data_IF_009245527466
#
_entry.id   IF_009245527466
#
_cell.length_a   1.000
_cell.length_b   1.000
_cell.length_c   1.000
_cell.angle_alpha   90.00
_cell.angle_beta   90.00
_cell.angle_gamma   90.00
#
_symmetry.space_group_name_H-M   'P 1'
#
loop_
_entity.id
_entity.type
_entity.pdbx_description
1 polymer ?
#
# COMPACT_ATOMS: atom_id res chain seq x y z
N UNK A 1 -7.27 1.24 -20.10
CA UNK A 1 -6.84 1.58 -18.70
C UNK A 1 -5.63 1.23 -18.36
N UNK A 2 -4.54 2.01 -17.87
CA UNK A 2 -3.44 1.69 -17.24
C UNK A 2 -3.22 0.83 -16.50
N UNK A 3 -2.40 -0.71 -17.18
CA UNK A 3 -2.47 -1.83 -16.19
C UNK A 3 -2.31 -2.00 -14.94
N UNK A 4 -0.92 -0.65 -14.70
CA UNK A 4 -0.48 -0.61 -13.28
C UNK A 4 -1.78 -0.42 -12.40
N UNK A 5 -2.59 0.89 -12.74
CA UNK A 5 -3.80 1.66 -12.33
C UNK A 5 -4.65 0.67 -11.80
N UNK A 6 -4.73 -0.64 -12.78
CA UNK A 6 -6.08 -2.02 -12.42
C UNK A 6 -5.22 -2.79 -11.70
N UNK A 7 -4.08 -3.21 -11.55
CA UNK A 7 -3.61 -3.73 -10.73
C UNK A 7 -3.39 -2.93 -9.20
N UNK A 8 -3.17 -2.02 -8.85
CA UNK A 8 -3.51 -1.27 -8.01
C UNK A 8 -4.73 -1.46 -7.54
N UNK A 9 -5.73 -0.61 -8.14
CA UNK A 9 -7.06 -0.59 -7.67
C UNK A 9 -8.27 -1.60 -7.67
N UNK A 10 -7.91 -2.21 -8.71
CA UNK A 10 -8.81 -3.60 -8.87
C UNK A 10 -8.46 -4.83 -8.46
N UNK A 11 -6.93 -5.20 -8.76
CA UNK A 11 -6.60 -6.48 -8.69
C UNK A 11 -5.86 -6.79 -7.38
N UNK A 12 -5.82 -5.60 -6.44
CA UNK A 12 -5.56 -5.26 -5.01
C UNK A 12 -6.79 -5.22 -4.07
N UNK A 13 -6.99 -3.89 -4.14
CA UNK A 13 -8.29 -2.96 -3.27
C UNK A 13 -9.59 -4.21 -3.40
N UNK A 14 -10.03 -3.95 -4.88
CA UNK A 14 -11.07 -4.54 -4.84
C UNK A 14 -11.25 -5.84 -3.99
N UNK A 15 -10.46 -6.60 -4.86
CA UNK A 15 -10.36 -8.13 -4.99
C UNK A 15 -9.74 -8.67 -3.65
N UNK A 16 -9.45 -7.39 -2.54
CA UNK A 16 -9.09 -8.34 -1.24
C UNK A 16 -10.49 -7.50 -0.26
N UNK A 17 -11.16 -6.57 -0.73
CA UNK A 17 -12.17 -6.39 0.20
C UNK A 17 -13.49 -7.28 -0.32
N UNK A 18 -13.58 -7.82 -1.80
CA UNK A 18 -14.52 -8.69 -2.06
C UNK A 18 -14.51 -10.19 -1.26
N UNK A 19 -12.98 -10.55 -0.77
CA UNK A 19 -12.30 -12.06 -0.43
C UNK A 19 -12.73 -12.03 0.74
N UNK A 20 -12.74 -10.46 1.14
CA UNK A 20 -12.58 -10.21 2.83
C UNK A 20 -14.18 -10.44 3.35
N UNK A 21 -15.06 -10.38 2.38
CA UNK A 21 -16.53 -10.20 2.33
C UNK A 21 -16.69 -11.80 2.39
N UNK A 22 -15.77 -12.87 2.47
CA UNK A 22 -16.50 -14.54 2.48
C UNK A 22 -15.38 -14.69 3.90
N UNK A 23 -15.05 -14.01 4.27
CA UNK A 23 -13.72 -14.57 5.68
C UNK A 23 -14.45 -14.53 7.04
N UNK A 24 -14.44 -15.72 7.88
CA UNK A 24 -15.18 -15.19 9.46
C UNK A 24 -15.09 -14.43 10.09
N UNK A 25 -13.73 -13.62 10.23
CA UNK A 25 -13.04 -12.52 10.71
C UNK A 25 -13.62 -11.08 10.16
N UNK A 26 -14.42 -11.13 8.98
CA UNK A 26 -15.52 -9.88 9.01
C UNK A 26 -16.50 -9.44 9.90
N UNK A 27 -16.99 -10.41 10.48
CA UNK A 27 -17.73 -9.95 11.38
C UNK A 27 -17.26 -9.63 12.64
N UNK A 28 -15.79 -9.68 13.05
CA UNK A 28 -15.27 -10.00 14.41
C UNK A 28 -14.82 -8.26 13.98
N UNK A 29 -14.40 -7.84 12.95
CA UNK A 29 -14.25 -6.56 12.59
C UNK A 29 -15.54 -5.41 13.18
N UNK A 30 -16.53 -5.76 13.18
CA UNK A 30 -18.02 -5.19 12.93
C UNK A 30 -18.62 -5.29 14.07
N UNK A 31 -18.06 -6.86 15.36
CA UNK A 31 -18.40 -6.93 16.49
C UNK A 31 -17.57 -6.49 17.73
N UNK A 32 -16.36 -5.60 17.04
CA UNK A 32 -15.03 -5.67 18.21
C UNK A 32 -15.82 -4.57 19.13
N UNK A 33 -16.69 -4.48 20.00
CA UNK A 33 -17.09 -3.83 20.93
C UNK A 33 -16.35 -4.01 22.84
N UNK A 34 -16.06 -3.28 23.60
CA UNK A 34 -15.03 -3.74 24.54
C UNK A 34 -15.27 -5.14 25.46
N UNK A 35 -16.10 -6.19 24.94
CA UNK A 35 -16.19 -7.46 25.44
C UNK A 35 -15.92 -8.48 24.55
N UNK A 36 -15.23 -8.34 23.77
CA UNK A 36 -14.96 -9.58 23.21
C UNK A 36 -13.06 -9.60 23.07
N UNK A 37 -12.75 -10.76 23.94
CA UNK A 37 -11.44 -11.17 24.53
C UNK A 37 -10.29 -11.65 23.25
N UNK A 38 -11.31 -11.71 21.97
CA UNK A 38 -10.68 -12.30 20.95
C UNK A 38 -9.26 -11.58 20.42
N UNK A 39 -8.24 -11.85 20.05
CA UNK A 39 -6.81 -10.80 20.09
C UNK A 39 -7.28 -9.27 18.19
N UNK A 40 -7.77 -8.76 18.33
CA UNK A 40 -7.78 -7.71 17.36
C UNK A 40 -6.99 -8.45 16.34
N UNK A 41 -7.38 -8.19 15.33
CA UNK A 41 -6.17 -7.79 13.95
C UNK A 41 -5.34 -6.20 13.27
N UNK A 42 -4.23 -6.89 13.75
CA UNK A 42 -3.54 -5.10 13.56
C UNK A 42 -4.15 -4.68 12.16
N UNK A 43 -3.70 -3.36 12.18
CA UNK A 43 -3.99 -2.35 11.23
C UNK A 43 -3.19 -2.78 9.49
N UNK A 44 -4.41 -2.67 8.56
CA UNK A 44 -3.79 -3.98 7.01
C UNK A 44 -3.25 -2.78 6.17
N UNK A 45 -3.71 -1.40 6.31
CA UNK A 45 -3.54 -0.27 5.65
C UNK A 45 -2.17 -0.44 4.93
N UNK A 46 -0.68 -0.39 5.44
CA UNK A 46 0.57 -0.08 5.23
C UNK A 46 0.65 -1.88 4.15
N UNK A 47 0.40 -2.53 4.38
CA UNK A 47 -0.18 -3.69 3.85
C UNK A 47 -0.49 -3.68 2.69
N UNK A 48 -1.93 -3.49 2.61
CA UNK A 48 -2.48 -2.90 1.44
C UNK A 48 -1.73 -2.06 0.40
N UNK A 49 -1.73 -0.76 0.94
CA UNK A 49 -1.34 0.30 -0.25
C UNK A 49 0.48 -0.02 -0.65
N UNK A 50 0.84 -0.85 0.75
CA UNK A 50 2.21 -1.69 -0.54
C UNK A 50 2.00 -2.67 -1.38
N UNK A 51 1.36 -3.66 -0.72
CA UNK A 51 1.01 -4.41 -1.90
C UNK A 51 0.62 -4.02 -3.28
N UNK A 52 -0.47 -2.94 -3.19
CA UNK A 52 -0.87 -2.55 -4.55
C UNK A 52 -0.20 -1.44 -4.93
N UNK A 53 1.40 -1.15 -4.37
CA UNK A 53 2.15 -0.64 -5.23
C UNK A 53 3.06 -1.04 -5.55
N UNK A 54 3.47 -2.67 -5.04
CA UNK A 54 4.19 -3.61 -5.56
C UNK A 54 3.60 -4.07 -6.83
N UNK A 55 2.24 -4.57 -7.23
CA UNK A 55 1.48 -5.00 -7.81
C UNK A 55 0.88 -4.01 -9.37
N UNK A 56 0.89 -2.74 -8.70
CA UNK A 56 0.79 -1.62 -9.94
C UNK A 56 2.67 -1.69 -10.65
N UNK A 57 3.19 -1.44 -10.06
CA UNK A 57 4.77 -1.51 -10.37
C UNK A 57 5.18 -2.90 -10.97
N UNK A 58 4.82 -3.88 -10.98
CA UNK A 58 5.17 -5.05 -11.80
C UNK A 58 4.36 -4.76 -12.59
N UNK A 59 2.80 -4.67 -12.88
CA UNK A 59 1.96 -4.72 -14.07
C UNK A 59 2.27 -2.93 -14.70
N UNK A 60 2.93 -2.70 -14.96
CA UNK A 60 3.32 -1.15 -15.42
C UNK A 60 3.76 -1.62 -16.95
N UNK A 61 3.22 -1.25 -18.11
CA UNK A 61 2.94 -1.44 -19.14
C UNK A 61 4.29 -0.67 -20.55
N UNK A 62 4.64 0.31 -19.94
CA UNK A 62 5.47 0.87 -20.21
C UNK A 62 7.48 0.97 -20.06
N UNK A 63 7.34 -0.95 -19.71
CA UNK A 63 8.66 -1.18 -19.20
C UNK A 63 9.14 -2.03 -20.61
N UNK A 64 10.21 -1.98 -20.58
CA UNK A 64 11.10 -3.53 -21.36
C UNK A 64 11.07 -4.58 -20.33
N UNK A 65 11.31 -5.30 -20.79
CA UNK A 65 10.98 -7.08 -19.87
C UNK A 65 12.44 -7.05 -18.61
N UNK A 66 13.00 -6.49 -18.72
CA UNK A 66 14.49 -6.39 -17.52
C UNK A 66 14.69 -5.46 -17.17
N UNK A 67 13.46 -4.46 -17.11
CA UNK A 67 14.39 -3.15 -16.40
C UNK A 67 14.41 -3.34 -14.94
N UNK A 68 15.07 -2.74 -14.60
CA UNK A 68 14.96 -2.94 -13.21
C UNK A 68 13.72 -2.10 -12.13
N UNK A 69 13.50 -2.46 -11.07
CA UNK A 69 12.48 -2.08 -10.26
C UNK A 69 12.06 -0.97 -9.37
N UNK A 70 12.28 0.30 -9.42
CA UNK A 70 12.53 1.01 -8.16
C UNK A 70 11.62 1.82 -7.94
N UNK A 71 11.37 1.70 -6.48
CA UNK A 71 10.25 2.55 -5.61
C UNK A 71 10.44 3.35 -5.29
N UNK A 72 11.35 4.40 -6.64
CA UNK A 72 11.41 5.89 -6.56
C UNK A 72 10.65 6.90 -6.12
N UNK A 73 9.22 6.67 -7.11
CA UNK A 73 8.45 7.42 -6.40
C UNK A 73 7.38 7.35 -5.15
N UNK A 74 7.61 6.16 -4.43
CA UNK A 74 6.94 5.90 -2.99
C UNK A 74 7.57 6.41 -2.22
N UNK A 75 9.34 6.40 -2.60
CA UNK A 75 10.44 6.66 -1.34
C UNK A 75 10.10 7.93 -1.24
N UNK A 76 10.64 8.80 -2.79
CA UNK A 76 10.71 10.34 -2.91
C UNK A 76 9.13 10.82 -2.14
N UNK A 77 8.22 10.49 -1.74
CA UNK A 77 6.58 10.57 -1.06
C UNK A 77 6.73 10.44 0.26
N UNK A 78 7.94 9.66 1.11
CA UNK A 78 8.14 9.25 1.89
C UNK A 78 8.77 10.34 2.46
N UNK A 79 10.01 10.26 1.75
CA UNK A 79 10.87 11.04 2.33
C UNK A 79 10.55 12.74 1.97
N UNK A 80 9.70 13.08 1.45
CA UNK A 80 8.99 14.44 1.51
C UNK A 80 8.01 14.91 2.25
N UNK A 81 7.06 13.61 3.20
CA UNK A 81 6.34 13.98 4.10
C UNK A 81 7.29 14.07 4.98
N UNK A 82 8.23 13.57 5.44
CA UNK A 82 9.74 13.50 6.32
C UNK A 82 10.07 15.03 6.18
N UNK A 83 10.43 15.47 5.14
CA UNK A 83 10.34 16.65 5.42
C UNK A 83 9.76 17.82 5.40
N UNK A 84 8.42 17.24 5.24
CA UNK A 84 7.11 18.69 5.33
C UNK A 84 6.75 18.87 6.92
N UNK A 85 6.99 18.06 7.47
CA UNK A 85 6.77 17.81 8.58
C UNK A 85 7.50 18.99 9.75
N UNK A 86 8.41 19.97 9.25
CA UNK A 86 9.00 20.88 9.58
C UNK A 86 9.72 22.39 8.80
N UNK A 87 8.62 21.86 7.45
CA UNK A 87 8.73 23.21 6.34
C UNK A 87 7.72 23.37 6.39
N UNK A 88 7.36 25.00 5.81
CA UNK A 88 6.78 25.53 5.08
C UNK A 88 6.50 25.41 3.58
N UNK A 89 5.20 25.21 3.21
CA UNK A 89 4.96 25.19 1.62
C UNK A 89 5.84 25.64 0.83
N UNK A 90 6.38 26.04 0.51
CA UNK A 90 7.44 27.00 -0.23
C UNK A 90 9.38 26.17 -0.07
N UNK A 91 9.16 26.40 1.16
CA UNK A 91 10.15 25.87 1.69
C UNK A 91 10.37 24.11 1.12
N UNK A 92 9.14 23.58 1.69
CA UNK A 92 9.44 22.22 0.73
C UNK A 92 9.48 22.09 -0.81
N UNK A 93 8.91 22.94 -1.33
CA UNK A 93 8.82 22.98 -2.91
C UNK A 93 10.25 23.77 -3.39
N UNK A 94 11.04 24.38 -3.09
CA UNK A 94 12.16 24.83 -3.09
C UNK A 94 13.38 23.26 -3.13
N UNK A 95 13.08 22.89 -1.54
CA UNK A 95 13.73 21.27 -1.30
C UNK A 95 13.94 20.07 -2.46
N UNK A 96 12.48 20.69 -3.01
CA UNK A 96 11.90 19.53 -4.09
C UNK A 96 12.31 19.24 -4.94
N UNK A 97 13.25 20.89 -5.41
CA UNK A 97 13.33 20.96 -7.02
C UNK A 97 14.78 20.26 -7.02
N UNK A 98 15.29 20.09 -6.58
CA UNK A 98 16.60 18.95 -6.75
C UNK A 98 15.90 17.28 -7.34
N UNK A 99 15.25 17.14 -7.01
CA UNK A 99 14.31 15.65 -7.38
C UNK A 99 13.31 15.76 -8.47
N UNK A 100 12.37 16.77 -8.65
CA UNK A 100 11.91 16.91 -9.18
C UNK A 100 11.65 18.33 -9.51
N UNK A 101 12.23 17.94 -11.20
CA UNK A 101 12.53 19.54 -12.00
C UNK A 101 11.25 20.41 -12.29
N UNK A 102 10.27 19.77 -13.05
CA UNK A 102 9.22 19.76 -13.12
C UNK A 102 7.95 20.95 -12.21
N UNK A 103 7.69 21.94 -11.64
CA UNK A 103 6.90 22.64 -11.16
C UNK A 103 5.78 22.56 -10.61
N UNK A 104 4.99 21.72 -11.38
CA UNK A 104 3.49 21.16 -11.96
C UNK A 104 3.59 19.85 -11.07
N UNK A 105 4.43 19.08 -11.27
CA UNK A 105 4.58 17.65 -10.25
C UNK A 105 4.98 18.14 -8.99
N UNK A 106 5.98 19.13 -8.62
CA UNK A 106 6.30 19.74 -7.47
C UNK A 106 5.01 20.08 -6.82
N UNK A 107 4.37 20.54 -7.32
CA UNK A 107 3.29 21.68 -6.75
C UNK A 107 2.70 20.32 -5.99
N UNK A 108 2.10 19.68 -6.88
CA UNK A 108 1.55 18.15 -6.86
C UNK A 108 1.84 17.37 -5.58
N UNK A 109 3.10 17.09 -5.27
CA UNK A 109 4.05 16.29 -4.35
C UNK A 109 3.92 17.58 -2.65
N UNK A 110 4.01 18.39 -3.06
CA UNK A 110 4.00 19.41 -1.93
C UNK A 110 2.36 19.55 -1.13
N UNK A 111 1.55 19.90 -2.09
CA UNK A 111 -0.03 19.81 -1.84
C UNK A 111 -0.81 18.15 -1.60
N UNK A 112 0.11 17.16 -1.77
CA UNK A 112 -0.28 15.79 -1.16
C UNK A 112 0.82 16.14 0.19
N UNK A 113 2.03 15.91 0.82
CA UNK A 113 2.37 16.72 1.94
C UNK A 113 1.79 17.25 2.25
N UNK A 114 1.15 18.48 2.20
CA UNK A 114 0.40 19.37 3.14
C UNK A 114 -0.85 19.26 3.17
N UNK A 115 -1.26 18.29 2.41
CA UNK A 115 -2.74 18.34 2.62
C UNK A 115 -2.94 18.44 4.03
N UNK A 116 -4.22 19.31 4.31
CA UNK A 116 -5.58 19.18 5.53
C UNK A 116 -4.62 20.13 6.48
N UNK A 117 -3.79 20.75 6.17
CA UNK A 117 -3.04 21.81 7.02
C UNK A 117 -3.79 23.05 6.50
N UNK A 118 -4.42 24.06 7.39
CA UNK A 118 -4.77 25.24 7.50
C UNK A 118 -4.01 26.43 6.84
N UNK A 119 -3.26 26.37 7.68
CA UNK A 119 -1.50 27.81 6.98
C UNK A 119 0.03 26.72 7.15
N UNK A 120 0.14 26.71 5.51
CA UNK A 120 0.74 25.85 5.35
C UNK A 120 2.23 26.88 5.38
N UNK A 121 2.67 27.89 5.41
CA UNK A 121 3.26 29.08 5.79
C UNK A 121 4.17 28.69 6.96
N UNK A 122 3.33 28.22 7.86
CA UNK A 122 4.20 28.00 9.41
C UNK A 122 4.75 26.48 8.72
N UNK A 123 5.83 26.06 9.47
CA UNK A 123 6.90 24.86 9.12
C UNK A 123 6.24 24.02 10.01
N UNK A 124 5.07 23.90 10.00
CA UNK A 124 4.44 22.15 10.99
C UNK A 124 3.52 21.30 9.96
N UNK A 125 4.19 20.34 10.48
CA UNK A 125 3.12 18.93 10.21
C UNK A 125 3.02 18.61 8.14
N UNK A 126 2.73 17.40 8.27
CA UNK A 126 2.65 17.10 6.90
C UNK A 126 1.58 15.55 7.18
N UNK A 127 0.97 15.34 6.04
CA UNK A 127 0.13 14.43 5.88
C UNK A 127 0.65 13.07 5.39
N UNK A 128 0.90 12.02 6.59
CA UNK A 128 1.44 10.52 6.60
C UNK A 128 0.94 9.79 5.97
N UNK A 129 -0.12 9.50 5.46
CA UNK A 129 -0.72 8.69 4.85
C UNK A 129 -0.01 8.24 3.44
N UNK A 130 0.62 9.31 2.61
CA UNK A 130 1.44 8.41 1.59
C UNK A 130 2.36 7.50 2.06
N UNK A 131 2.60 7.36 3.70
CA UNK A 131 3.80 6.81 4.04
C UNK A 131 3.88 5.39 4.22
N UNK A 132 2.47 5.21 3.97
CA UNK A 132 1.71 3.40 3.96
C UNK A 132 2.41 2.58 2.66
N UNK A 133 2.21 3.51 1.66
CA UNK A 133 2.71 2.96 0.49
C UNK A 133 4.57 2.43 0.29
N UNK A 134 5.31 3.46 0.70
CA UNK A 134 6.51 2.94 0.34
C UNK A 134 7.12 1.65 1.82
N UNK A 135 6.49 1.97 2.83
CA UNK A 135 6.63 1.18 4.33
C UNK A 135 6.03 -0.11 4.30
N UNK A 136 5.08 0.02 3.57
CA UNK A 136 4.45 -1.55 3.04
C UNK A 136 4.92 -2.22 2.05
N UNK A 137 5.42 -2.09 0.93
CA UNK A 137 6.66 -2.27 -0.26
C UNK A 137 7.32 -2.63 0.73
N UNK A 138 8.33 -2.26 1.12
CA UNK A 138 9.31 -2.29 2.09
C UNK A 138 9.20 -3.54 2.67
N UNK A 139 8.33 -3.35 3.77
CA UNK A 139 7.77 -4.60 4.67
C UNK A 139 7.90 -5.84 3.53
N UNK A 140 6.78 -6.10 3.13
CA UNK A 140 6.53 -6.85 1.72
C UNK A 140 8.00 -7.56 1.18
N UNK A 141 8.66 -6.85 0.43
CA UNK A 141 10.25 -7.07 0.06
C UNK A 141 11.07 -7.52 0.58
N UNK A 142 10.94 -6.96 2.45
CA UNK A 142 11.80 -7.51 3.19
C UNK A 142 11.25 -9.06 4.01
N UNK A 143 10.06 -9.86 3.34
CA UNK A 143 9.78 -10.63 3.88
C UNK A 143 9.22 -11.77 3.05
N UNK A 144 9.95 -11.49 1.59
CA UNK A 144 9.24 -12.05 0.63
C UNK A 144 8.55 -13.11 0.39
N UNK A 145 9.60 -14.04 0.98
CA UNK A 145 9.66 -15.60 1.49
C UNK A 145 8.68 -16.13 2.40
N UNK A 146 8.55 -15.54 3.38
CA UNK A 146 7.68 -15.34 4.29
C UNK A 146 5.87 -15.53 3.56
N UNK A 147 5.83 -15.27 3.18
CA UNK A 147 4.54 -14.29 3.01
C UNK A 147 3.62 -15.60 2.27
N UNK A 148 2.46 -16.03 2.47
CA UNK A 148 1.30 -16.74 1.82
C UNK A 148 0.59 -15.82 0.91
N UNK A 149 0.83 -15.31 -0.28
CA UNK A 149 0.28 -14.11 -1.32
C UNK A 149 -1.29 -14.57 -1.33
N UNK A 150 -1.17 -16.18 -1.60
CA UNK A 150 -2.80 -16.14 -1.40
C UNK A 150 -3.78 -16.40 -0.51
N UNK A 151 -2.79 -16.44 0.86
CA UNK A 151 -3.57 -16.28 2.22
C UNK A 151 -3.40 -14.48 2.32
N UNK A 152 -3.15 -13.90 1.96
CA UNK A 152 -2.91 -12.33 1.86
C UNK A 152 -3.94 -11.45 0.85
N UNK A 153 -4.24 -12.21 -0.01
CA UNK A 153 -5.59 -11.83 -0.90
C UNK A 153 -6.49 -12.43 -0.28
N UNK A 154 -6.74 -13.11 0.82
CA UNK A 154 -8.22 -13.91 1.18
C UNK A 154 -9.00 -12.72 2.04
N UNK A 155 -8.04 -11.42 2.25
CA UNK A 155 -9.32 -10.33 2.69
C UNK A 155 -7.91 -9.17 3.24
N UNK A 156 -8.33 -7.99 4.02
CA UNK A 156 -8.24 -6.96 4.20
C UNK A 156 -6.87 -7.37 5.16
N UNK A 157 -5.72 -7.88 5.53
CA UNK A 157 -4.79 -8.72 6.40
C UNK A 157 -3.44 -8.05 6.61
N UNK A 158 -3.07 -7.23 7.71
CA UNK A 158 -1.86 -7.07 7.47
C UNK A 158 -1.21 -8.68 7.65
N UNK A 159 -0.12 -8.56 7.32
CA UNK A 159 1.37 -9.55 6.54
C UNK A 159 1.38 -9.78 8.20
N UNK A 160 0.95 -9.38 9.21
CA UNK A 160 1.52 -9.80 10.95
C UNK A 160 0.36 -10.95 11.51
N UNK A 161 -0.59 -10.91 10.55
CA UNK A 161 -1.74 -11.78 10.97
C UNK A 161 -1.36 -12.50 10.43
N UNK A 162 -0.74 -13.27 9.13
CA UNK A 162 -1.09 -14.34 8.05
C UNK A 162 -1.63 -15.80 9.48
N UNK A 163 -0.32 -15.43 10.09
CA UNK A 163 0.19 -17.24 10.60
C UNK A 163 -1.16 -17.22 11.68
N UNK A 164 -2.19 -16.34 12.36
CA UNK A 164 -3.27 -15.97 13.02
C UNK A 164 -4.25 -16.45 12.36
N UNK A 165 -4.75 -16.69 10.74
CA UNK A 165 -5.59 -16.54 10.36
C UNK A 165 -5.63 -17.92 9.50
N UNK A 166 -4.51 -18.56 9.21
CA UNK A 166 -4.07 -19.54 8.33
C UNK A 166 -4.71 -20.86 8.35
N UNK A 167 -5.47 -21.18 9.63
CA UNK A 167 -6.24 -21.87 9.76
C UNK A 167 -7.71 -21.94 9.88
N UNK A 168 -8.62 -20.63 9.95
CA UNK A 168 -9.64 -20.17 9.82
C UNK A 168 -9.87 -19.62 8.59
N UNK A 169 -9.08 -19.57 7.28
CA UNK A 169 -9.31 -18.50 6.14
C UNK A 169 -10.04 -19.38 5.30
N UNK A 170 -11.18 -18.87 4.64
CA UNK A 170 -11.47 -19.62 3.33
C UNK A 170 -10.69 -19.41 2.41
N UNK A 171 -9.95 -20.14 1.73
CA UNK A 171 -9.25 -20.22 0.34
C UNK A 171 -10.36 -20.52 -1.21
N UNK A 172 -10.90 -21.46 -0.73
CA UNK A 172 -11.62 -21.94 -1.90
C UNK A 172 -12.59 -20.98 -2.94
N UNK A 173 -12.65 -20.38 -2.27
CA UNK A 173 -13.78 -19.34 -3.09
C UNK A 173 -13.41 -17.85 -3.37
N UNK A 174 -12.17 -17.43 -3.11
CA UNK A 174 -11.78 -16.16 -3.71
C UNK A 174 -11.16 -15.97 -4.59
N UNK A 175 -11.26 -14.60 -4.62
CA UNK A 175 -10.60 -14.32 -6.50
C UNK A 175 -9.16 -14.07 -6.35
N UNK A 176 -8.14 -14.56 -6.81
CA UNK A 176 -7.35 -13.85 -7.17
C UNK A 176 -6.91 -13.05 -8.50
N UNK A 177 -5.86 -11.86 -8.42
CA UNK A 177 -5.83 -11.00 -9.74
C UNK A 177 -5.34 -12.08 -10.98
N UNK A 178 -5.65 -11.49 -11.80
CA UNK A 178 -5.08 -12.52 -13.18
C UNK A 178 -3.82 -12.71 -13.04
N UNK A 179 -2.53 -11.83 -12.61
CA UNK A 179 -1.31 -12.19 -13.11
C UNK A 179 -0.99 -12.40 -10.94
N UNK A 180 -1.50 -13.24 -10.50
CA UNK A 180 -1.18 -14.30 -9.65
C UNK A 180 -1.95 -15.96 -9.76
N UNK A 181 -2.90 -15.49 -10.63
CA UNK A 181 -3.78 -16.78 -10.76
C UNK A 181 -3.12 -18.27 -11.99
N UNK A 182 -1.96 -17.96 -12.05
CA UNK A 182 -1.32 -19.03 -13.10
C UNK A 182 -0.60 -20.33 -11.84
N UNK A 183 -0.56 -21.39 -11.46
CA UNK A 183 -0.41 -22.52 -10.26
C UNK A 183 1.16 -22.38 -11.14
N UNK A 184 1.60 -22.31 -11.89
CA UNK A 184 2.66 -22.69 -12.28
C UNK A 184 3.83 -21.50 -11.70
N UNK A 185 3.26 -20.33 -11.24
CA UNK A 185 4.10 -18.67 -10.72
C UNK A 185 3.50 -18.29 -9.65
N UNK A 186 3.23 -19.67 -8.83
CA UNK A 186 2.72 -19.79 -7.03
C UNK A 186 3.77 -20.92 -6.74
N UNK A 187 3.95 -21.75 -7.77
CA UNK A 187 5.03 -22.85 -7.35
C UNK A 187 6.66 -22.70 -7.26
N UNK A 188 6.91 -21.46 -7.68
CA UNK A 188 8.57 -21.45 -7.75
C UNK A 188 8.64 -20.55 -6.50
#
# INVERSE_FOLDING_TARGET
MIPGLCAHEIGTHLLRMLNNDLQPWRADRRLSGPKDNRPKLENHFATEEGLATLNALVQSDKRPKNAELYLWSPALRYWATVQGQNRSFVQLFHLLQRYVQDPVRRFKLCSRVKRGIRDTGIPRGACTLDQAYFLGAVDILRNLDSIDFVLLHCGLLSRKDLHRVRFCARRHAIRLPHFLGTTEKIAK
#
